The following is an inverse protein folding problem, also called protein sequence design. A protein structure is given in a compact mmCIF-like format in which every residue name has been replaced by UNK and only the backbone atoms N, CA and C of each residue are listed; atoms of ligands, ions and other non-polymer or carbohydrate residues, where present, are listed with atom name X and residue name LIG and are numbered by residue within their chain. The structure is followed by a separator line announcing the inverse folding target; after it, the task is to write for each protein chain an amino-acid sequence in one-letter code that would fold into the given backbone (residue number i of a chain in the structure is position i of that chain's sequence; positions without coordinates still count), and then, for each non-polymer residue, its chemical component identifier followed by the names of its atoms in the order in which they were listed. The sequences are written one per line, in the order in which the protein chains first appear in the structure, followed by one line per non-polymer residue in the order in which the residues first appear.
data_IF_026063903315
#
_entry.id   IF_026063903315
#
_cell.length_a   1.000
_cell.length_b   1.000
_cell.length_c   1.000
_cell.angle_alpha   90.00
_cell.angle_beta   90.00
_cell.angle_gamma   90.00
#
_symmetry.space_group_name_H-M   'P 1'
#
loop_
_entity.id
_entity.type
_entity.pdbx_description
1 polymer ?
#
# COMPACT_ATOMS: atom_id res chain seq x y z
N UNK A 1 3.30 -4.00 -23.87
CA UNK A 1 3.33 -3.75 -22.71
C UNK A 1 1.61 -4.07 -22.37
N UNK A 2 1.15 -4.81 -22.10
CA UNK A 2 -0.07 -5.08 -21.44
C UNK A 2 -0.34 -5.36 -20.47
N UNK A 3 -1.53 -4.45 -20.14
CA UNK A 3 -2.40 -3.63 -18.80
C UNK A 3 -2.60 -5.07 -18.57
N UNK A 4 -2.79 -5.39 -17.41
CA UNK A 4 -3.49 -6.27 -16.73
C UNK A 4 -4.83 -5.78 -16.54
N UNK A 5 -6.44 -6.21 -16.99
CA UNK A 5 -7.60 -5.57 -17.80
C UNK A 5 -8.41 -5.74 -16.24
N UNK A 6 -7.96 -6.52 -14.81
CA UNK A 6 -8.96 -6.75 -14.07
C UNK A 6 -8.06 -5.80 -12.90
N UNK A 7 -6.78 -5.00 -13.06
CA UNK A 7 -6.52 -3.87 -12.11
C UNK A 7 -6.39 -2.36 -12.87
N UNK A 8 -6.62 -2.28 -13.81
CA UNK A 8 -6.72 -0.66 -14.67
C UNK A 8 -8.31 -0.04 -14.59
N UNK A 9 -9.50 -1.07 -13.81
CA UNK A 9 -10.39 -0.33 -13.72
C UNK A 9 -10.90 0.03 -12.64
N UNK A 10 -9.89 0.47 -11.81
CA UNK A 10 -9.80 1.20 -10.53
C UNK A 10 -9.03 2.75 -10.51
N UNK A 11 -8.52 3.15 -11.83
CA UNK A 11 -8.56 4.69 -11.38
C UNK A 11 -9.67 5.12 -10.87
N UNK A 12 -9.55 5.91 -9.58
CA UNK A 12 -10.54 6.06 -9.19
C UNK A 12 -10.38 7.77 -9.86
N UNK A 13 -11.45 8.45 -10.29
CA UNK A 13 -12.05 9.50 -10.74
C UNK A 13 -11.65 10.34 -9.59
N UNK A 14 -12.29 9.75 -8.07
CA UNK A 14 -12.12 10.51 -6.69
C UNK A 14 -10.75 11.31 -6.95
N UNK A 15 -9.70 10.62 -6.99
CA UNK A 15 -8.08 11.57 -6.75
C UNK A 15 -7.78 11.98 -8.66
N UNK A 16 -8.86 12.54 -9.10
CA UNK A 16 -8.43 13.47 -10.09
C UNK A 16 -8.68 14.97 -9.94
N UNK A 17 -8.71 15.24 -8.53
CA UNK A 17 -8.45 16.57 -8.04
C UNK A 17 -6.61 16.58 -7.14
N UNK A 18 -6.70 15.49 -6.96
CA UNK A 18 -4.69 14.93 -5.96
C UNK A 18 -4.79 14.38 -7.13
N UNK A 19 -2.95 15.03 -7.16
CA UNK A 19 -2.02 13.73 -8.28
C UNK A 19 -1.78 12.49 -7.83
N UNK A 20 -2.33 11.24 -8.29
CA UNK A 20 -1.71 10.35 -8.05
C UNK A 20 -1.55 9.55 -8.39
N UNK A 21 -0.45 8.34 -9.32
CA UNK A 21 -0.02 7.60 -9.68
C UNK A 21 -0.25 6.21 -8.90
N UNK A 22 -0.20 4.93 -9.89
CA UNK A 22 -0.66 3.61 -9.50
C UNK A 22 0.22 2.72 -10.57
N UNK A 23 1.24 2.10 -9.80
CA UNK A 23 1.96 0.79 -11.20
C UNK A 23 2.13 -0.30 -10.21
N UNK A 24 1.59 -1.14 -10.93
CA UNK A 24 1.29 -2.63 -10.64
C UNK A 24 2.58 -3.70 -11.77
N UNK A 25 3.16 -4.14 -10.97
CA UNK A 25 3.97 -4.66 -12.07
C UNK A 25 4.15 -6.56 -11.46
N UNK A 26 3.43 -7.29 -12.32
CA UNK A 26 3.48 -8.61 -11.82
C UNK A 26 4.63 -9.16 -11.74
N UNK A 27 5.15 -9.97 -10.88
CA UNK A 27 6.26 -11.19 -11.29
C UNK A 27 5.94 -11.90 -12.47
N UNK A 28 7.25 -12.51 -13.26
CA UNK A 28 7.27 -13.41 -14.53
C UNK A 28 6.57 -14.40 -14.21
N UNK A 29 5.26 -14.45 -14.14
CA UNK A 29 4.86 -15.87 -14.09
C UNK A 29 3.37 -15.87 -15.17
N UNK A 30 3.59 -17.45 -15.78
CA UNK A 30 3.04 -17.32 -16.79
C UNK A 30 1.38 -16.96 -17.12
N UNK A 31 0.94 -16.83 -16.18
CA UNK A 31 -0.63 -15.89 -15.69
C UNK A 31 -1.04 -14.63 -15.12
N UNK A 32 0.46 -13.86 -14.64
CA UNK A 32 -0.09 -12.77 -14.66
C UNK A 32 -1.26 -12.11 -13.59
N UNK A 33 -1.04 -13.23 -12.95
CA UNK A 33 -2.27 -13.30 -11.66
C UNK A 33 -1.62 -13.28 -10.65
N UNK A 34 -1.99 -12.53 -9.67
CA UNK A 34 -0.79 -11.89 -8.34
C UNK A 34 -1.76 -12.03 -7.04
N UNK A 35 -1.27 -11.86 -6.03
CA UNK A 35 -1.50 -11.82 -4.40
C UNK A 35 -1.61 -10.09 -3.81
N UNK A 36 -0.94 -9.48 -4.38
CA UNK A 36 -0.74 -7.68 -4.02
C UNK A 36 -1.68 -7.60 -4.92
N UNK A 37 -2.47 -6.43 -4.27
CA UNK A 37 -3.16 -5.27 -4.44
C UNK A 37 -3.01 -4.09 -3.83
N UNK A 38 -3.80 -2.97 -4.55
CA UNK A 38 -3.73 -1.74 -3.83
C UNK A 38 -5.43 -1.53 -4.14
N UNK A 39 -5.78 -0.47 -3.24
CA UNK A 39 -7.41 -0.01 -3.22
C UNK A 39 -7.32 1.80 -2.92
N UNK A 40 -8.15 2.78 -3.36
CA UNK A 40 -8.53 3.78 -3.50
C UNK A 40 -9.93 4.19 -3.18
N UNK A 41 -10.33 4.12 -1.92
CA UNK A 41 -11.61 4.78 -2.00
C UNK A 41 -11.65 5.76 -0.90
N UNK A 42 -13.08 6.66 -1.53
CA UNK A 42 -13.36 7.69 -1.22
C UNK A 42 -14.08 7.66 0.17
N UNK A 43 -14.56 8.12 1.56
CA UNK A 43 -15.33 8.13 2.95
C UNK A 43 -16.10 8.73 2.49
N UNK A 44 -17.12 8.35 3.42
CA UNK A 44 -18.57 9.14 3.19
C UNK A 44 -18.03 10.32 3.89
N UNK A 45 -17.09 10.93 4.44
CA UNK A 45 -17.01 12.47 5.47
C UNK A 45 -15.68 13.20 4.57
N UNK A 46 -15.42 12.93 3.32
CA UNK A 46 -14.51 13.72 2.24
C UNK A 46 -13.12 12.92 2.57
N UNK A 47 -13.09 12.10 3.31
CA UNK A 47 -11.37 11.59 3.70
C UNK A 47 -10.99 10.62 1.88
N UNK A 48 -10.21 10.29 2.03
CA UNK A 48 -9.74 9.32 1.17
C UNK A 48 -9.02 7.95 1.79
N UNK A 49 -9.34 6.29 2.06
CA UNK A 49 -8.57 5.29 2.27
C UNK A 49 -7.59 4.92 1.07
N UNK A 50 -6.52 4.71 1.32
CA UNK A 50 -5.42 4.63 0.77
C UNK A 50 -5.00 3.58 1.23
N UNK A 51 -5.21 2.21 1.02
CA UNK A 51 -4.50 0.72 0.88
C UNK A 51 -3.48 0.12 -0.06
N UNK A 52 -3.01 -0.78 0.33
CA UNK A 52 -1.82 -1.76 0.05
C UNK A 52 -1.95 -3.20 0.84
N UNK A 53 -1.84 -4.09 0.37
CA UNK A 53 -1.41 -5.36 0.90
C UNK A 53 -1.38 -6.69 -0.28
N UNK A 54 -0.29 -7.61 0.36
CA UNK A 54 -0.17 -8.47 -0.05
C UNK A 54 -0.62 -10.21 0.67
N UNK A 55 -1.43 -11.10 -0.45
CA UNK A 55 -1.67 -12.30 -0.16
C UNK A 55 -0.32 -13.33 -0.66
N UNK A 56 -0.19 -13.80 0.61
CA UNK A 56 0.89 -15.19 0.65
C UNK A 56 0.46 -16.10 -0.28
N UNK A 57 1.52 -16.18 -1.67
CA UNK A 57 1.46 -17.21 -2.59
C UNK A 57 0.91 -16.64 -3.73
N UNK A 58 1.30 -17.35 -4.90
CA UNK A 58 1.18 -17.04 -5.95
C UNK A 58 -0.23 -17.42 -7.28
N UNK A 59 -0.62 -17.15 -8.28
CA UNK A 59 -1.73 -17.32 -8.91
C UNK A 59 -3.10 -17.33 -8.62
N UNK A 60 -3.87 -18.49 -9.62
CA UNK A 60 -5.50 -18.09 -9.26
C UNK A 60 -5.60 -18.29 -7.79
N UNK A 61 -5.39 -19.33 -7.01
CA UNK A 61 -5.78 -19.02 -5.79
C UNK A 61 -5.75 -17.52 -4.77
N UNK A 62 -4.39 -17.56 -4.75
CA UNK A 62 -3.56 -16.31 -4.12
C UNK A 62 -4.51 -14.78 -4.60
N UNK A 63 -4.89 -14.82 -6.34
CA UNK A 63 -5.96 -13.72 -6.35
C UNK A 63 -7.49 -13.67 -6.12
N UNK A 64 -7.65 -14.80 -5.78
CA UNK A 64 -9.31 -15.14 -5.22
C UNK A 64 -9.11 -14.73 -3.98
N UNK A 65 -8.31 -15.15 -2.89
CA UNK A 65 -8.52 -14.32 -1.69
C UNK A 65 -8.27 -13.07 -1.47
N UNK A 66 -7.14 -12.80 -2.39
CA UNK A 66 -6.65 -10.99 -2.70
C UNK A 66 -8.02 -10.26 -3.21
N UNK A 67 -8.70 -10.80 -3.96
CA UNK A 67 -10.59 -10.05 -4.75
C UNK A 67 -11.03 -10.08 -3.42
N UNK A 68 -11.19 -11.08 -2.38
CA UNK A 68 -11.87 -11.07 -1.33
C UNK A 68 -11.43 -9.96 -0.42
N UNK A 69 -10.22 -9.70 0.52
CA UNK A 69 -9.97 -9.41 1.23
C UNK A 69 -10.04 -7.81 0.71
N UNK A 70 -9.24 -7.45 -0.40
CA UNK A 70 -9.56 -5.85 -0.78
C UNK A 70 -10.89 -5.71 -1.14
N UNK A 71 -12.07 -6.44 -1.37
CA UNK A 71 -13.47 -5.94 -1.69
C UNK A 71 -13.91 -5.50 0.20
N UNK A 72 -13.25 -6.65 1.21
CA UNK A 72 -13.73 -6.38 2.28
C UNK A 72 -13.42 -5.42 3.34
N UNK A 73 -11.79 -5.03 3.05
CA UNK A 73 -11.40 -3.30 3.71
C UNK A 73 -11.88 -2.58 2.86
N UNK A 74 -12.08 -2.22 1.57
CA UNK A 74 -13.16 -1.33 0.92
C UNK A 74 -14.32 -1.31 1.80
N UNK A 75 -15.19 -2.02 1.80
CA UNK A 75 -16.94 -2.32 2.36
C UNK A 75 -16.26 -1.83 4.05
N UNK A 76 -15.45 -2.31 4.66
CA UNK A 76 -14.94 -1.67 6.25
C UNK A 76 -14.55 -0.12 6.74
N UNK A 77 -13.89 0.48 5.23
CA UNK A 77 -13.43 1.65 5.41
C UNK A 77 -14.49 2.71 5.21
N UNK A 78 -15.40 2.25 4.88
CA UNK A 78 -16.32 3.28 4.42
C UNK A 78 -17.40 3.29 5.97
N UNK A 79 -17.37 2.58 7.03
CA UNK A 79 -18.24 2.60 8.26
C UNK A 79 -16.93 2.34 9.15
N UNK A 80 -15.94 2.42 9.26
CA UNK A 80 -15.28 2.29 10.28
C UNK A 80 -15.19 3.64 10.94
N UNK A 81 -14.18 3.65 11.77
CA UNK A 81 -13.61 5.05 12.92
C UNK A 81 -12.65 5.93 12.19
N UNK A 82 -11.67 4.93 11.76
CA UNK A 82 -10.43 4.89 11.32
C UNK A 82 -9.90 3.99 11.02
N UNK A 83 -8.51 3.87 10.08
CA UNK A 83 -7.50 2.61 9.68
C UNK A 83 -7.20 1.62 10.56
N UNK A 84 -7.11 1.59 11.75
CA UNK A 84 -7.06 0.66 12.49
C UNK A 84 -8.27 -0.17 12.65
N UNK A 85 -9.53 0.27 12.96
CA UNK A 85 -11.05 -0.63 12.98
C UNK A 85 -11.48 -1.40 11.46
N UNK A 86 -10.59 -0.42 10.86
CA UNK A 86 -11.12 -1.42 9.51
C UNK A 86 -10.17 -2.48 9.04
N UNK A 87 -8.48 -2.49 9.66
CA UNK A 87 -8.35 -3.99 9.93
C UNK A 87 -8.61 -4.36 10.71
N UNK A 88 -9.14 -3.96 11.80
CA UNK A 88 -9.89 -5.17 12.70
C UNK A 88 -10.60 -5.80 12.26
N UNK A 89 -11.74 -5.49 11.33
CA UNK A 89 -12.88 -5.70 10.25
C UNK A 89 -12.08 -6.63 9.50
N UNK A 90 -11.16 -6.09 9.10
CA UNK A 90 -10.18 -6.89 7.64
C UNK A 90 -10.08 -8.34 8.83
N UNK A 91 -9.15 -8.50 9.61
CA UNK A 91 -8.47 -9.48 10.12
C UNK A 91 -9.43 -10.35 10.90
N UNK A 92 -10.68 -10.09 10.97
CA UNK A 92 -12.12 -11.04 11.49
C UNK A 92 -12.64 -11.77 10.27
N UNK A 93 -12.52 -11.06 8.73
CA UNK A 93 -12.45 -11.76 7.61
C UNK A 93 -11.88 -12.44 7.56
N UNK A 94 -10.36 -12.05 7.68
CA UNK A 94 -9.66 -13.09 6.95
C UNK A 94 -9.35 -14.51 7.89
N UNK A 95 -9.84 -14.52 8.93
CA UNK A 95 -9.97 -15.61 9.59
C UNK A 95 -10.55 -16.68 9.25
N UNK A 96 -11.99 -16.34 8.44
CA UNK A 96 -12.39 -17.49 7.49
C UNK A 96 -12.64 -17.83 6.37
N UNK A 97 -11.83 -17.15 5.67
CA UNK A 97 -11.05 -17.11 4.70
C UNK A 97 -10.04 -18.32 4.11
N UNK A 98 -9.83 -19.06 4.25
CA UNK A 98 -8.76 -20.08 3.48
C UNK A 98 -7.85 -19.62 2.81
N UNK A 99 -6.29 -19.20 3.02
CA UNK A 99 -5.08 -19.12 2.21
C UNK A 99 -4.67 -17.28 2.47
N UNK A 100 -6.13 -17.04 3.70
CA UNK A 100 -5.82 -15.46 3.76
C UNK A 100 -4.57 -15.32 5.55
N UNK A 101 -4.37 -16.48 5.81
CA UNK A 101 -3.67 -15.98 6.93
C UNK A 101 -1.90 -15.63 6.38
N UNK A 102 -1.69 -14.82 7.29
CA UNK A 102 -0.52 -14.14 7.33
C UNK A 102 -0.35 -13.13 5.98
N UNK A 103 -1.60 -13.11 5.51
CA UNK A 103 -1.36 -11.99 4.64
C UNK A 103 -1.20 -10.63 5.37
N UNK A 104 -0.63 -9.38 4.74
CA UNK A 104 -0.07 -8.21 5.19
C UNK A 104 -1.04 -7.32 4.24
N UNK A 105 -1.39 -5.93 5.02
CA UNK A 105 -1.97 -5.02 4.84
C UNK A 105 -1.80 -3.67 5.69
N UNK A 106 -1.52 -2.29 5.12
CA UNK A 106 -1.58 -1.10 5.22
C UNK A 106 -2.29 -0.24 5.04
N UNK A 107 -3.20 0.73 5.65
CA UNK A 107 -3.88 1.31 5.04
C UNK A 107 -4.13 2.78 5.77
N UNK A 108 -4.04 3.91 5.20
CA UNK A 108 -3.85 5.39 5.39
C UNK A 108 -5.35 6.07 4.90
N UNK A 109 -5.89 7.06 5.81
CA UNK A 109 -6.24 7.65 5.43
C UNK A 109 -6.62 9.03 5.39
N UNK A 110 -6.35 10.01 4.53
CA UNK A 110 -6.00 11.25 3.96
C UNK A 110 -7.04 12.11 4.13
N UNK A 111 -7.08 13.22 5.13
CA UNK A 111 -7.11 14.11 5.39
C UNK A 111 -6.67 15.46 5.32
N UNK A 112 -7.45 15.84 3.86
CA UNK A 112 -6.73 17.61 3.64
C UNK A 112 -7.13 18.47 4.16
N UNK A 113 -8.31 18.41 4.72
CA UNK A 113 -9.18 19.81 5.35
C UNK A 113 -8.10 19.59 6.68
N UNK A 114 -7.47 18.75 7.44
CA UNK A 114 -7.45 18.46 8.64
C UNK A 114 -4.99 18.67 8.18
N UNK A 115 -4.77 18.50 6.85
CA UNK A 115 -3.79 18.27 6.99
C UNK A 115 -3.16 16.76 7.69
N UNK A 116 -3.47 15.70 7.52
CA UNK A 116 -3.31 14.44 8.69
C UNK A 116 -3.80 13.34 7.27
N UNK A 117 -2.96 12.63 7.95
CA UNK A 117 -2.48 11.16 7.58
C UNK A 117 -2.71 10.33 8.92
N UNK A 118 -4.18 9.42 8.77
CA UNK A 118 -4.05 8.77 10.21
C UNK A 118 -3.89 6.92 8.73
N UNK A 119 -3.08 6.12 9.95
CA UNK A 119 -2.98 5.22 9.23
C UNK A 119 -2.54 3.91 10.37
N UNK A 120 -2.60 2.55 10.10
CA UNK A 120 -2.12 1.73 10.76
C UNK A 120 -1.87 0.46 9.43
N UNK A 121 -1.34 -0.54 10.21
CA UNK A 121 -0.67 -1.76 9.39
C UNK A 121 -0.60 -2.77 10.42
N UNK A 122 -0.87 -3.99 9.37
CA UNK A 122 -0.89 -5.67 9.75
C UNK A 122 0.11 -6.31 8.94
N UNK A 123 1.23 -6.13 9.47
CA UNK A 123 2.52 -6.96 9.04
C UNK A 123 3.21 -5.91 7.51
N UNK A 124 2.68 -5.14 7.29
CA UNK A 124 3.11 -4.54 6.10
C UNK A 124 4.43 -3.15 5.97
N UNK A 125 4.76 -3.76 5.22
CA UNK A 125 6.16 -2.38 5.08
C UNK A 125 5.39 -1.34 5.79
N UNK A 126 5.90 0.20 6.15
CA UNK A 126 5.59 1.15 6.25
C UNK A 126 5.32 2.04 5.04
N UNK A 127 4.51 2.40 4.47
CA UNK A 127 4.16 3.90 3.98
C UNK A 127 5.62 5.17 3.88
N UNK A 128 5.94 5.51 3.34
CA UNK A 128 6.60 6.75 3.12
C UNK A 128 6.01 7.80 2.91
N UNK A 129 6.68 9.23 3.83
CA UNK A 129 6.20 10.39 3.78
C UNK A 129 7.52 11.32 2.87
N UNK A 130 7.68 11.33 2.42
CA UNK A 130 8.70 12.13 1.41
C UNK A 130 7.84 13.86 1.55
N UNK A 131 8.95 14.34 2.44
CA UNK A 131 8.67 16.01 2.40
C UNK A 131 9.38 17.07 1.59
N UNK A 132 9.03 18.04 0.94
CA UNK A 132 9.25 19.08 -0.30
C UNK A 132 10.76 19.28 0.42
N UNK A 133 11.25 19.15 1.16
CA UNK A 133 12.61 19.35 1.58
C UNK A 133 13.16 18.39 1.73
N UNK A 134 13.27 16.55 1.09
CA UNK A 134 13.47 15.80 0.87
C UNK A 134 13.86 14.71 1.88
N UNK A 135 13.44 15.29 2.81
CA UNK A 135 13.37 14.28 3.76
C UNK A 135 12.07 13.10 4.04
N UNK A 136 12.75 11.96 4.28
CA UNK A 136 11.63 10.92 3.79
C UNK A 136 11.55 10.26 5.38
N UNK A 137 10.31 10.27 5.56
CA UNK A 137 9.85 9.33 6.71
C UNK A 137 8.88 7.94 7.20
N UNK A 138 8.97 7.18 7.52
CA UNK A 138 8.40 5.66 7.50
C UNK A 138 7.04 5.79 8.48
N UNK A 139 6.33 5.87 8.23
CA UNK A 139 4.73 5.21 8.68
C UNK A 139 4.93 4.29 9.55
N UNK A 140 5.67 4.10 10.52
CA UNK A 140 6.23 2.50 11.36
C UNK A 140 5.47 2.52 12.72
N UNK A 141 4.85 3.60 13.28
CA UNK A 141 4.18 3.91 14.70
C UNK A 141 2.65 3.21 15.02
N UNK A 142 2.37 2.51 14.58
CA UNK A 142 0.91 2.20 13.98
C UNK A 142 1.23 0.60 13.40
N UNK A 143 2.38 0.08 13.86
CA UNK A 143 2.44 -1.49 13.30
C UNK A 143 2.24 -2.80 14.04
N UNK A 144 1.17 -3.91 13.53
CA UNK A 144 0.78 -4.62 14.13
C UNK A 144 1.16 -5.58 13.57
N UNK A 145 1.20 -7.51 13.98
CA UNK A 145 1.37 -8.58 13.18
C UNK A 145 0.36 -8.39 12.05
N UNK A 146 0.60 -9.36 11.02
CA UNK A 146 0.08 -9.96 9.67
C UNK A 146 -1.87 -9.95 10.38
N UNK A 147 -2.56 -10.57 9.23
CA UNK A 147 -3.88 -10.48 9.31
C UNK A 147 -3.78 -11.93 9.95
N UNK A 148 -4.90 -12.45 11.06
CA UNK A 148 -4.89 -13.96 11.00
C UNK A 148 -3.99 -14.35 12.51
N UNK A 149 -2.80 -13.46 12.10
CA UNK A 149 -1.45 -14.30 13.54
C UNK A 149 -2.15 -13.17 14.93
N UNK A 150 -2.77 -12.49 14.90
CA UNK A 150 -3.11 -11.67 15.75
C UNK A 150 -3.51 -12.46 17.49
N UNK A 151 -3.71 -13.29 18.27
CA UNK A 151 -4.39 -14.07 19.16
C UNK A 151 -5.33 -13.42 20.07
N UNK A 152 -4.89 -12.06 20.25
CA UNK A 152 -5.61 -11.45 21.28
C UNK A 152 -6.91 -10.58 20.74
N UNK A 153 -8.10 -10.08 21.47
CA UNK A 153 -9.19 -9.27 20.83
C UNK A 153 -8.55 -7.69 21.20
N UNK A 154 -7.06 -7.78 20.99
CA UNK A 154 -6.68 -6.33 21.38
C UNK A 154 -7.30 -5.21 19.99
N UNK A 155 -7.40 -4.07 20.08
CA UNK A 155 -7.52 -3.26 18.99
C UNK A 155 -5.89 -3.04 18.25
N UNK A 156 -6.23 -3.05 16.88
CA UNK A 156 -4.59 -2.61 16.16
C UNK A 156 -4.51 -0.88 16.53
N UNK A 157 -3.43 -0.31 16.45
CA UNK A 157 -2.56 0.70 16.91
C UNK A 157 -2.85 1.32 15.89
N UNK A 158 -3.46 2.72 15.72
CA UNK A 158 -3.56 4.01 14.92
C UNK A 158 -2.78 4.96 15.52
N UNK A 159 -1.78 5.79 14.01
CA UNK A 159 -1.37 6.84 14.45
C UNK A 159 -1.49 7.43 13.37
N UNK A 160 -1.12 9.21 13.52
CA UNK A 160 -1.33 10.32 12.97
C UNK A 160 -0.34 10.66 12.38
N UNK A 161 0.27 11.33 11.51
CA UNK A 161 0.92 11.91 11.03
C UNK A 161 1.11 13.36 10.46
N UNK A 162 1.37 14.49 10.33
CA UNK A 162 0.65 15.60 9.60
C UNK A 162 1.36 15.82 8.47
N UNK A 163 0.94 16.49 7.81
CA UNK A 163 1.70 17.00 5.95
C UNK A 163 1.63 18.17 5.77
N UNK A 164 2.34 18.53 4.90
CA UNK A 164 1.94 20.03 4.42
C UNK A 164 1.94 20.14 2.77
N UNK A 165 1.25 20.88 1.87
CA UNK A 165 0.84 20.95 0.69
C UNK A 165 2.54 20.88 -0.19
N UNK A 166 2.39 20.06 -1.22
CA UNK A 166 3.50 19.75 -2.01
C UNK A 166 4.33 18.09 -1.22
N UNK A 167 4.04 17.60 -0.28
CA UNK A 167 4.72 16.82 0.17
C UNK A 167 3.85 15.61 -0.25
N UNK A 168 4.73 13.86 -0.48
CA UNK A 168 4.02 13.01 -1.40
C UNK A 168 4.18 11.75 -0.27
N UNK A 169 3.08 11.08 -0.30
CA UNK A 169 2.87 10.22 0.08
C UNK A 169 2.95 8.53 -0.63
N UNK A 170 3.82 7.44 -0.63
CA UNK A 170 4.11 6.41 -1.44
C UNK A 170 3.76 5.16 -0.59
N UNK A 171 2.83 4.57 -0.65
CA UNK A 171 2.82 3.04 -0.49
C UNK A 171 3.04 1.65 -1.34
N UNK A 172 3.32 0.76 -0.59
CA UNK A 172 4.53 -0.21 -2.17
C UNK A 172 4.21 -1.36 -0.86
N UNK A 173 4.56 -2.48 -1.97
CA UNK A 173 3.92 -3.90 -1.78
C UNK A 173 5.70 -3.90 -1.14
N UNK A 174 6.29 -5.13 -0.49
CA UNK A 174 7.60 -5.64 -0.71
C UNK A 174 8.66 -6.05 -1.82
N UNK A 175 7.76 -6.08 -2.96
CA UNK A 175 8.49 -6.62 -3.90
C UNK A 175 9.32 -5.31 -4.73
N UNK A 176 8.83 -4.34 -4.15
CA UNK A 176 9.85 -3.20 -4.66
C UNK A 176 10.86 -3.08 -3.72
N UNK A 177 10.54 -3.58 -2.52
CA UNK A 177 12.25 -3.28 -1.63
C UNK A 177 13.17 -4.21 -1.38
N UNK A 178 12.38 -5.36 -1.04
CA UNK A 178 12.87 -6.57 -1.17
C UNK A 178 13.74 -7.31 -1.84
N UNK A 179 15.03 -8.17 -1.70
CA UNK A 179 15.81 -8.50 -2.17
C UNK A 179 16.63 -9.39 -1.53
N UNK A 180 16.29 -10.71 -1.95
CA UNK A 180 16.54 -12.31 -1.32
C UNK A 180 17.75 -12.40 -0.30
N UNK A 181 19.05 -11.28 -0.66
CA UNK A 181 20.10 -11.59 -0.12
C UNK A 181 20.55 -10.02 0.67
N UNK A 182 19.25 -9.11 0.99
CA UNK A 182 19.41 -8.07 2.04
C UNK A 182 18.53 -8.38 3.04
N UNK A 183 18.99 -7.27 4.02
CA UNK A 183 17.69 -7.04 4.81
C UNK A 183 16.88 -5.65 4.06
N UNK A 184 15.77 -5.86 4.89
CA UNK A 184 14.77 -5.56 4.84
C UNK A 184 15.24 -3.54 4.73
N UNK A 185 16.11 -3.48 5.98
CA UNK A 185 16.28 -2.43 6.22
C UNK A 185 17.03 -1.59 5.17
N UNK A 186 17.62 -2.25 4.33
CA UNK A 186 18.64 -2.15 3.04
C UNK A 186 17.46 -1.67 2.10
N UNK A 187 16.94 -2.02 2.14
CA UNK A 187 15.86 -2.01 0.88
C UNK A 187 14.77 -0.69 1.11
N UNK A 188 14.78 -0.29 2.49
CA UNK A 188 13.74 0.60 3.28
C UNK A 188 14.88 1.78 3.02
N UNK A 189 16.22 2.05 3.06
CA UNK A 189 17.06 3.11 3.05
C UNK A 189 17.71 2.92 1.41
N UNK A 190 17.37 2.21 0.54
CA UNK A 190 17.29 2.34 -1.04
C UNK A 190 16.28 3.44 -1.55
N UNK A 191 14.95 2.53 -0.83
CA UNK A 191 13.78 3.33 -1.23
C UNK A 191 13.94 5.18 -0.51
N UNK A 192 14.18 5.81 0.29
CA UNK A 192 14.63 6.74 0.75
C UNK A 192 15.63 7.33 0.11
N UNK A 193 16.23 7.07 -0.15
CA UNK A 193 17.73 7.39 -1.12
C UNK A 193 17.00 8.02 -2.23
N UNK A 194 16.05 7.08 -3.34
CA UNK A 194 15.23 7.30 -4.24
C UNK A 194 14.10 8.06 -4.45
N UNK A 195 13.80 8.29 -3.26
CA UNK A 195 12.51 9.29 -3.06
C UNK A 195 13.55 10.67 -2.95
N UNK A 196 14.26 10.44 -2.41
CA UNK A 196 15.12 11.96 -2.17
C UNK A 196 15.83 12.42 -3.05
N UNK A 197 16.10 11.60 -3.83
CA UNK A 197 16.82 12.07 -5.30
C UNK A 197 15.86 12.57 -5.94
N UNK A 198 14.53 11.96 -6.28
CA UNK A 198 13.94 12.35 -7.41
C UNK A 198 12.31 13.52 -6.77
N UNK A 199 12.21 14.09 -5.43
CA UNK A 199 11.75 14.54 -4.54
C UNK A 199 11.10 15.82 -5.34
N UNK A 200 11.37 15.97 -6.58
CA UNK A 200 10.91 17.23 -7.42
C UNK A 200 9.81 16.68 -8.38
N UNK A 201 9.85 15.47 -8.58
CA UNK A 201 9.42 14.59 -9.66
C UNK A 201 7.82 14.63 -9.25
N UNK A 202 6.82 14.76 -10.53
CA UNK A 202 5.60 14.52 -10.15
C UNK A 202 5.32 13.14 -9.77
N UNK A 203 3.81 13.17 -8.94
CA UNK A 203 3.38 11.46 -8.75
C UNK A 203 4.26 10.26 -10.06
N UNK A 204 3.17 10.81 -11.03
CA UNK A 204 3.49 9.89 -12.33
C UNK A 204 4.81 9.74 -12.70
N UNK A 205 5.90 10.42 -13.05
CA UNK A 205 7.50 10.52 -13.13
C UNK A 205 7.24 9.68 -12.17
N UNK A 206 7.65 10.34 -10.94
CA UNK A 206 8.44 9.68 -9.26
C UNK A 206 7.80 7.73 -9.48
N UNK A 207 6.92 7.87 -9.69
CA UNK A 207 6.34 6.34 -9.75
C UNK A 207 7.04 5.30 -10.91
N UNK A 208 7.15 6.00 -12.25
CA UNK A 208 8.22 5.54 -12.86
C UNK A 208 9.59 4.92 -12.51
N UNK A 209 10.15 6.42 -11.81
CA UNK A 209 11.52 6.51 -11.35
C UNK A 209 12.16 5.39 -10.58
N UNK A 210 10.80 5.51 -9.35
CA UNK A 210 11.17 4.11 -8.39
C UNK A 210 11.04 3.04 -9.13
N UNK A 211 10.07 2.91 -9.95
CA UNK A 211 10.13 1.27 -10.66
C UNK A 211 11.66 0.94 -11.01
N UNK A 212 11.95 2.11 -12.11
CA UNK A 212 13.22 1.69 -13.10
C UNK A 212 14.55 1.41 -11.72
N UNK A 213 14.37 2.29 -10.88
CA UNK A 213 15.59 2.22 -9.86
C UNK A 213 15.31 0.94 -8.69
N UNK A 214 14.15 0.53 -8.19
CA UNK A 214 14.41 -0.27 -7.16
C UNK A 214 14.07 -1.72 -7.98
N UNK A 215 13.53 -2.03 -9.12
CA UNK A 215 13.29 -2.88 -9.93
C UNK A 215 14.83 -3.92 -10.23
N UNK A 216 15.13 -5.21 -10.13
CA UNK A 216 16.47 -5.32 -10.50
C UNK A 216 16.76 -5.32 -11.83
N UNK A 217 17.45 -5.47 -12.66
CA UNK A 217 17.77 -5.59 -13.91
C UNK A 217 17.74 -6.99 -14.74
N UNK A 218 16.39 -7.31 -15.13
CA UNK A 218 15.77 -8.62 -15.45
C UNK A 218 13.96 -8.67 -15.40
N UNK A 219 13.50 -7.30 -14.37
CA UNK A 219 12.18 -7.77 -13.99
C UNK A 219 11.92 -7.79 -12.70
N UNK A 220 10.96 -7.73 -12.18
CA UNK A 220 10.21 -8.20 -10.92
C UNK A 220 10.67 -9.11 -10.43
N UNK A 221 11.40 -9.56 -8.85
CA UNK A 221 11.57 -11.08 -8.95
C UNK A 221 9.71 -11.15 -8.02
N UNK A 222 9.38 -10.58 -7.22
CA UNK A 222 7.91 -10.68 -6.92
C UNK A 222 6.82 -9.76 -7.67
N UNK A 223 5.68 -10.02 -6.93
CA UNK A 223 4.86 -9.13 -7.34
C UNK A 223 5.06 -7.38 -6.69
N UNK A 224 4.79 -6.44 -7.45
CA UNK A 224 4.73 -5.10 -6.92
C UNK A 224 3.55 -4.25 -7.34
N UNK A 225 2.92 -3.51 -5.89
CA UNK A 225 1.71 -2.72 -5.87
C UNK A 225 2.80 -0.97 -5.70
N UNK A 226 2.54 -0.15 -6.27
CA UNK A 226 3.11 0.82 -5.70
C UNK A 226 1.79 1.99 -6.30
N UNK A 227 1.45 3.10 -4.83
CA UNK A 227 0.76 3.99 -4.93
C UNK A 227 1.61 5.45 -5.00
N UNK A 228 1.46 6.27 -5.47
CA UNK A 228 2.32 7.69 -5.16
C UNK A 228 1.08 9.36 -5.05
N UNK A 229 0.93 9.39 -3.91
CA UNK A 229 -0.07 10.46 -3.85
C UNK A 229 0.44 11.42 -3.46
N UNK A 230 0.23 12.51 -4.33
CA UNK A 230 0.63 14.07 -3.98
C UNK A 230 -0.42 14.67 -2.95
N UNK A 231 0.09 15.31 -1.82
CA UNK A 231 -0.46 15.71 -0.90
C UNK A 231 -0.80 17.22 -0.57
#
# INVERSE_FOLDING_TARGET
MSKSPILDAARPQALARHQAAVRYRPAVHALNVCGDWYDVTQLPNGKYAVAVGDVVGHGLAAAGVMGQLRSALSAASRVAAGPAQALDVLDLYARSVEGAENCTAVETWIDWDRSVIAYSSAGHPPPALLRTNGTVHFLDRATDPPLGAHLAHAARPQAEAPFAAGDTLVLYTDGLIERRSEDIDAGLARLAEALERHRAAAPEALADALLLEMLPVGGATDDTALIVVGL
#
